data_IF_215522967169
#
_entry.id   IF_215522967169
#
_cell.length_a   1.000
_cell.length_b   1.000
_cell.length_c   1.000
_cell.angle_alpha   90.00
_cell.angle_beta   90.00
_cell.angle_gamma   90.00
#
_symmetry.space_group_name_H-M   'P 1'
#
loop_
_entity.id
_entity.type
_entity.pdbx_description
1 polymer ?
#
# COMPACT_ATOMS: atom_id res chain seq x y z
N UNK A 1 0.85 -37.40 42.33
CA UNK A 1 0.10 -36.86 41.48
C UNK A 1 0.82 -35.25 40.71
N UNK A 2 2.01 -34.99 41.16
CA UNK A 2 2.93 -34.07 39.75
C UNK A 2 3.76 -34.21 39.00
N UNK A 3 4.04 -35.82 39.35
CA UNK A 3 4.99 -36.48 38.29
C UNK A 3 4.37 -37.00 36.68
N UNK A 4 3.32 -37.10 37.08
CA UNK A 4 2.05 -37.49 35.87
C UNK A 4 2.20 -36.65 34.67
N UNK A 5 2.40 -35.22 35.00
CA UNK A 5 1.62 -34.36 34.17
C UNK A 5 2.95 -34.09 33.87
N UNK A 6 4.50 -33.81 34.26
CA UNK A 6 5.66 -33.71 33.87
C UNK A 6 5.78 -34.32 32.56
N UNK A 7 5.76 -35.62 32.50
CA UNK A 7 5.79 -37.18 31.64
C UNK A 7 4.93 -36.87 30.79
N UNK A 8 3.78 -36.77 30.56
CA UNK A 8 3.09 -35.98 29.67
C UNK A 8 3.07 -35.31 29.38
N UNK A 9 3.88 -33.59 29.52
CA UNK A 9 4.26 -32.66 28.55
C UNK A 9 5.38 -33.26 28.01
N UNK A 10 6.73 -33.44 28.50
CA UNK A 10 7.74 -34.16 28.00
C UNK A 10 7.34 -34.97 26.61
N UNK A 11 6.41 -36.04 26.79
CA UNK A 11 6.35 -36.73 25.87
C UNK A 11 5.62 -35.60 24.50
N UNK A 12 4.51 -34.29 24.98
CA UNK A 12 3.50 -34.10 23.94
C UNK A 12 4.82 -33.24 23.27
N UNK A 13 5.55 -32.81 23.79
CA UNK A 13 6.64 -31.83 23.59
C UNK A 13 7.47 -32.38 22.44
N UNK A 14 8.10 -33.70 22.73
CA UNK A 14 9.00 -34.69 21.93
C UNK A 14 7.73 -35.09 20.53
N UNK A 15 6.33 -35.53 20.99
CA UNK A 15 5.76 -35.73 19.72
C UNK A 15 5.46 -34.59 18.86
N UNK A 16 5.20 -33.63 19.31
CA UNK A 16 5.02 -32.42 18.54
C UNK A 16 6.10 -31.52 17.79
N UNK A 17 7.52 -31.53 18.39
CA UNK A 17 8.65 -31.56 18.12
C UNK A 17 9.13 -32.28 16.85
N UNK A 18 8.89 -33.47 16.35
CA UNK A 18 9.04 -34.29 15.83
C UNK A 18 7.73 -34.54 14.34
N UNK A 19 6.60 -34.14 14.61
CA UNK A 19 5.39 -33.30 13.77
C UNK A 19 6.06 -32.03 13.16
N UNK A 20 6.52 -31.17 14.01
CA UNK A 20 7.11 -30.04 13.46
C UNK A 20 7.49 -30.04 12.07
N UNK A 21 8.70 -30.62 12.85
CA UNK A 21 9.86 -31.07 11.66
C UNK A 21 9.38 -31.39 10.39
N UNK A 22 8.75 -32.54 10.49
CA UNK A 22 7.90 -33.42 9.57
C UNK A 22 7.16 -32.05 8.46
N UNK A 23 6.79 -31.26 8.90
CA UNK A 23 6.13 -30.34 8.20
C UNK A 23 6.64 -29.40 7.00
N UNK A 24 6.00 -28.85 6.35
CA UNK A 24 6.31 -28.17 5.16
C UNK A 24 6.42 -26.84 5.62
N UNK A 25 7.52 -25.76 5.27
CA UNK A 25 8.02 -25.01 5.20
C UNK A 25 6.92 -23.68 4.97
N UNK A 26 5.60 -23.81 4.44
CA UNK A 26 4.75 -23.14 4.39
C UNK A 26 3.82 -23.31 5.39
N UNK A 27 3.54 -24.45 6.34
CA UNK A 27 3.03 -24.31 7.15
C UNK A 27 3.65 -23.73 8.29
N UNK A 28 5.08 -23.88 8.43
CA UNK A 28 5.77 -23.46 9.47
C UNK A 28 6.01 -21.89 9.71
N UNK A 29 5.54 -21.44 8.39
CA UNK A 29 5.58 -19.71 8.44
C UNK A 29 3.55 -19.61 8.53
N UNK A 30 3.02 -19.96 7.81
CA UNK A 30 1.82 -19.42 8.33
C UNK A 30 1.19 -19.99 10.15
N UNK A 31 1.87 -20.70 10.52
CA UNK A 31 1.98 -21.08 11.92
C UNK A 31 2.55 -19.95 13.01
N UNK A 32 3.33 -19.76 12.44
CA UNK A 32 5.03 -19.02 13.12
C UNK A 32 3.79 -17.54 13.39
N UNK A 33 3.26 -17.26 12.08
CA UNK A 33 2.20 -15.80 11.99
C UNK A 33 1.38 -15.59 12.49
N UNK A 34 0.41 -16.88 12.63
CA UNK A 34 -0.76 -16.70 13.05
C UNK A 34 -0.34 -16.72 15.11
N UNK A 35 0.87 -17.60 15.56
CA UNK A 35 0.99 -17.25 16.74
C UNK A 35 1.56 -16.71 17.09
N UNK A 36 2.24 -15.42 16.81
CA UNK A 36 2.91 -13.89 16.76
C UNK A 36 1.19 -12.96 16.96
N UNK A 37 0.47 -13.10 15.48
CA UNK A 37 -0.95 -12.58 15.94
C UNK A 37 -1.77 -13.03 17.18
N UNK A 38 -1.64 -14.22 17.67
CA UNK A 38 -2.23 -14.33 19.07
C UNK A 38 -1.50 -14.08 20.25
N UNK A 39 -0.48 -13.69 19.96
CA UNK A 39 0.08 -12.78 21.23
C UNK A 39 0.43 -11.06 20.71
N UNK A 40 0.19 -10.71 19.44
CA UNK A 40 -0.18 -9.83 19.72
C UNK A 40 -1.54 -9.54 20.09
N UNK A 41 -2.64 -10.19 19.75
CA UNK A 41 -4.11 -10.32 20.48
C UNK A 41 -4.09 -9.75 22.31
N UNK A 42 -3.07 -11.02 22.45
CA UNK A 42 -3.18 -11.62 23.70
C UNK A 42 -2.86 -10.04 24.53
N UNK A 43 -1.33 -9.81 23.88
CA UNK A 43 -0.57 -8.07 24.37
C UNK A 43 -2.00 -7.02 24.40
N UNK A 44 -2.16 -6.90 22.87
CA UNK A 44 -3.58 -5.92 22.80
C UNK A 44 -4.74 -6.02 24.12
N UNK A 45 -4.69 -6.69 24.75
CA UNK A 45 -5.93 -6.57 25.82
C UNK A 45 -4.86 -6.19 26.96
N UNK A 46 -4.19 -6.45 27.24
CA UNK A 46 -2.71 -6.21 28.49
C UNK A 46 -2.65 -4.18 28.18
N UNK A 47 -2.07 -4.35 26.67
CA UNK A 47 -1.73 -2.48 26.41
C UNK A 47 -1.99 -2.72 24.97
N UNK A 48 -3.63 -1.57 25.07
CA UNK A 48 -3.64 -1.77 23.30
C UNK A 48 -3.00 -0.58 22.74
N UNK A 49 -1.75 0.46 23.14
CA UNK A 49 -1.50 1.06 22.49
C UNK A 49 0.29 0.80 22.86
N UNK A 50 0.48 -0.67 23.03
CA UNK A 50 1.71 -0.94 23.63
C UNK A 50 3.03 -1.17 22.21
N UNK A 51 4.14 -0.30 22.12
CA UNK A 51 4.79 -0.66 21.39
C UNK A 51 5.09 -1.98 20.42
N UNK A 52 5.09 -2.64 21.37
CA UNK A 52 5.20 -4.46 21.67
C UNK A 52 4.37 -4.96 20.65
N UNK A 53 3.07 -4.34 20.75
CA UNK A 53 1.79 -4.84 20.29
C UNK A 53 2.06 -4.93 18.92
N UNK A 54 2.25 -3.35 18.52
CA UNK A 54 2.08 -2.78 17.09
C UNK A 54 3.20 -3.59 16.33
N UNK A 55 4.53 -3.79 16.81
CA UNK A 55 5.72 -4.13 16.37
C UNK A 55 5.63 -5.89 16.04
N UNK A 56 4.66 -6.60 17.57
CA UNK A 56 3.85 -7.83 16.79
C UNK A 56 2.63 -8.12 15.85
N UNK A 57 2.38 -7.57 15.71
CA UNK A 57 1.02 -7.02 14.79
C UNK A 57 1.76 -6.80 13.52
N UNK A 58 2.55 -6.00 13.19
CA UNK A 58 3.08 -6.14 12.25
C UNK A 58 4.22 -6.83 11.61
N UNK A 59 5.24 -7.67 12.55
CA UNK A 59 5.59 -9.15 12.62
C UNK A 59 4.96 -10.16 11.55
N UNK A 60 3.72 -10.34 12.37
CA UNK A 60 3.03 -11.62 12.02
C UNK A 60 2.04 -11.04 10.51
N UNK A 61 1.74 -9.94 10.17
CA UNK A 61 1.48 -9.44 8.70
C UNK A 61 2.29 -9.54 7.66
N UNK A 62 3.62 -9.05 8.42
CA UNK A 62 4.59 -9.83 7.14
C UNK A 62 4.60 -10.82 6.70
N UNK A 63 5.19 -11.84 7.79
CA UNK A 63 4.96 -13.28 7.76
C UNK A 63 4.00 -13.93 7.06
N UNK A 64 2.92 -13.39 7.15
CA UNK A 64 1.67 -14.04 6.55
C UNK A 64 1.24 -13.31 5.46
N UNK A 65 1.89 -12.14 4.86
CA UNK A 65 2.03 -12.04 3.72
C UNK A 65 2.72 -12.49 2.60
N UNK A 66 4.35 -12.69 3.49
CA UNK A 66 5.21 -13.63 2.89
C UNK A 66 4.65 -14.92 2.43
N UNK A 67 4.27 -15.71 3.55
CA UNK A 67 3.78 -16.97 3.37
C UNK A 67 2.78 -17.31 1.96
N UNK A 68 1.87 -16.48 2.24
CA UNK A 68 1.36 -15.79 0.82
C UNK A 68 1.68 -15.80 -0.29
N UNK A 69 2.66 -14.47 -0.33
CA UNK A 69 3.50 -14.14 -1.52
C UNK A 69 3.98 -15.66 -2.15
N UNK A 70 4.88 -16.15 -1.40
CA UNK A 70 5.22 -17.32 -1.49
C UNK A 70 4.39 -18.44 -2.49
N UNK A 71 3.58 -18.33 -1.50
CA UNK A 71 2.48 -19.82 -2.40
C UNK A 71 2.72 -19.33 -3.73
N UNK A 72 1.63 -18.08 -4.10
CA UNK A 72 1.43 -17.26 -5.31
C UNK A 72 2.06 -17.46 -6.28
N UNK A 73 3.59 -17.11 -6.10
CA UNK A 73 4.18 -16.99 -6.75
C UNK A 73 4.83 -18.81 -7.06
N UNK A 74 4.89 -19.42 -6.60
CA UNK A 74 5.10 -21.17 -6.75
C UNK A 74 4.16 -21.51 -7.55
N UNK A 75 3.12 -20.89 -7.78
CA UNK A 75 1.52 -21.12 -8.10
C UNK A 75 1.35 -20.84 -9.59
N UNK A 76 1.89 -19.39 -9.59
CA UNK A 76 1.84 -18.17 -10.85
C UNK A 76 3.19 -18.52 -11.97
N UNK A 77 4.43 -18.80 -11.42
CA UNK A 77 5.31 -19.10 -11.70
C UNK A 77 5.14 -20.18 -12.50
N UNK A 78 5.01 -21.34 -12.96
CA UNK A 78 5.07 -22.48 -13.58
C UNK A 78 3.88 -21.75 -15.00
N UNK A 79 3.03 -21.26 -14.50
CA UNK A 79 1.77 -20.76 -15.63
C UNK A 79 1.67 -19.92 -16.15
N UNK A 80 2.83 -18.86 -15.82
CA UNK A 80 3.23 -17.35 -16.89
C UNK A 80 3.75 -18.00 -18.21
N UNK A 81 4.30 -19.14 -18.31
CA UNK A 81 4.43 -20.07 -19.60
C UNK A 81 3.21 -19.86 -20.85
N UNK A 82 1.61 -19.89 -20.39
CA UNK A 82 0.77 -19.77 -20.69
C UNK A 82 0.44 -18.59 -21.32
N UNK A 83 -0.34 -17.83 -22.97
CA UNK A 83 -0.46 -16.54 -23.56
C UNK A 83 -1.44 -16.12 -22.32
N UNK A 84 -2.26 -16.69 -22.62
CA UNK A 84 -3.30 -15.95 -21.67
C UNK A 84 -3.26 -15.72 -20.44
N UNK A 85 -2.45 -16.24 -19.55
CA UNK A 85 -2.10 -15.96 -18.00
C UNK A 85 -0.91 -14.92 -18.34
N UNK A 86 -0.07 -14.70 -18.91
CA UNK A 86 0.63 -13.12 -19.54
C UNK A 86 0.07 -11.77 -19.75
N UNK A 87 -1.54 -12.40 -20.51
CA UNK A 87 -2.41 -10.93 -20.83
C UNK A 87 -3.19 -10.55 -19.47
N UNK A 88 -3.59 -11.77 -18.75
CA UNK A 88 -4.67 -11.59 -17.67
C UNK A 88 -3.20 -10.46 -16.92
N UNK A 89 -2.34 -11.44 -16.12
CA UNK A 89 -1.42 -10.63 -15.78
C UNK A 89 -1.48 -9.00 -15.81
N UNK A 90 -0.71 -8.83 -16.96
CA UNK A 90 -0.39 -7.80 -17.63
C UNK A 90 -1.56 -6.28 -17.64
N UNK A 91 -3.05 -6.91 -17.89
CA UNK A 91 -4.43 -6.58 -18.04
C UNK A 91 -4.41 -5.98 -16.45
N UNK A 92 -4.30 -7.18 -15.63
CA UNK A 92 -4.45 -6.69 -14.50
C UNK A 92 -3.51 -5.66 -13.96
N UNK A 93 -2.10 -5.87 -14.04
CA UNK A 93 -1.19 -4.71 -13.63
C UNK A 93 -1.38 -3.49 -14.23
N UNK A 94 -2.03 -2.86 -15.82
CA UNK A 94 -3.08 -1.49 -15.83
C UNK A 94 -3.55 -1.54 -15.77
N UNK A 95 -4.68 -2.11 -15.14
CA UNK A 95 -5.99 -1.82 -14.28
C UNK A 95 -5.51 -1.38 -12.95
N UNK A 96 -4.93 -2.10 -12.57
CA UNK A 96 -4.20 -1.84 -10.84
C UNK A 96 -3.19 -0.49 -10.89
N UNK A 97 -2.33 -0.08 -12.58
CA UNK A 97 -1.53 1.27 -12.09
C UNK A 97 -2.73 1.99 -12.46
N UNK A 98 -3.84 2.43 -13.42
CA UNK A 98 -4.72 3.11 -13.51
C UNK A 98 -5.29 3.41 -12.68
N UNK A 99 -5.94 2.56 -11.31
CA UNK A 99 -6.50 2.74 -10.10
C UNK A 99 -5.55 3.73 -8.89
N UNK A 100 -4.15 3.02 -8.80
CA UNK A 100 -2.98 3.83 -8.29
C UNK A 100 -3.19 5.22 -9.08
N UNK A 101 -2.85 5.37 -10.23
CA UNK A 101 -3.30 6.93 -10.82
C UNK A 101 -4.48 7.33 -10.25
N UNK A 102 -5.46 6.86 -10.46
CA UNK A 102 -7.02 7.56 -10.10
C UNK A 102 -6.99 8.01 -8.66
N UNK A 103 -6.25 7.12 -7.24
CA UNK A 103 -5.91 7.20 -6.41
C UNK A 103 -5.44 8.48 -5.83
N UNK A 104 -4.22 8.62 -6.49
CA UNK A 104 -3.29 9.43 -6.12
C UNK A 104 -3.80 11.00 -6.62
N UNK A 105 -4.65 10.92 -8.37
CA UNK A 105 -5.33 12.42 -8.48
C UNK A 105 -6.34 12.54 -7.67
N UNK A 106 -6.88 12.03 -6.79
CA UNK A 106 -7.88 12.40 -6.04
C UNK A 106 -7.56 12.72 -4.79
N UNK A 107 -6.54 12.04 -3.93
CA UNK A 107 -5.29 12.63 -2.81
C UNK A 107 -4.66 13.89 -3.53
N UNK A 108 -4.24 14.78 -4.66
CA UNK A 108 -4.29 15.71 -4.65
C UNK A 108 -4.93 16.94 -4.48
N UNK A 109 -6.53 16.35 -5.44
CA UNK A 109 -7.63 17.44 -5.36
C UNK A 109 -8.16 17.68 -4.04
N UNK A 110 -8.35 16.30 -3.43
CA UNK A 110 -8.46 16.61 -1.43
C UNK A 110 -7.70 17.77 -0.91
N UNK A 111 -6.63 17.06 -1.27
CA UNK A 111 -5.23 17.86 -0.42
C UNK A 111 -5.33 20.09 -0.31
N UNK A 112 -5.40 19.87 -1.69
CA UNK A 112 -5.21 20.93 -2.76
C UNK A 112 -6.33 21.39 -3.00
N UNK A 113 -7.29 20.97 -3.12
CA UNK A 113 -8.97 21.69 -3.81
C UNK A 113 -8.78 22.18 -5.37
N UNK A 114 -7.36 21.82 -5.95
CA UNK A 114 -7.03 22.31 -7.67
C UNK A 114 -7.07 20.89 -8.26
N UNK A 115 -7.29 21.06 -9.53
CA UNK A 115 -7.36 20.10 -10.61
C UNK A 115 -5.38 19.75 -10.87
N UNK A 116 -5.24 18.28 -10.46
CA UNK A 116 -4.12 17.39 -10.35
C UNK A 116 -3.37 17.71 -11.84
N UNK A 117 -4.06 17.94 -12.74
CA UNK A 117 -3.56 17.98 -13.97
C UNK A 117 -2.03 18.95 -13.75
N UNK A 118 -2.22 20.48 -12.67
CA UNK A 118 -1.00 20.83 -12.28
C UNK A 118 -0.25 20.23 -11.67
N UNK A 119 0.03 19.25 -10.85
CA UNK A 119 0.99 19.01 -10.03
C UNK A 119 1.19 17.54 -10.41
N UNK A 120 2.00 17.36 -11.73
CA UNK A 120 2.28 16.20 -12.68
C UNK A 120 3.39 15.49 -11.23
N UNK A 121 4.34 16.14 -10.78
CA UNK A 121 5.68 15.64 -9.70
C UNK A 121 5.06 14.75 -8.61
N UNK A 122 3.88 15.84 -7.93
CA UNK A 122 3.23 14.89 -6.94
C UNK A 122 2.38 13.73 -6.63
N UNK A 123 1.50 13.85 -8.19
CA UNK A 123 1.15 12.61 -8.70
C UNK A 123 2.05 11.58 -8.88
N UNK A 124 3.01 11.93 -9.32
CA UNK A 124 3.84 10.86 -9.74
C UNK A 124 4.99 10.11 -8.51
N UNK A 125 4.91 10.80 -7.44
CA UNK A 125 6.04 10.59 -6.03
C UNK A 125 4.23 9.61 -5.45
N UNK A 126 3.13 10.15 -5.67
CA UNK A 126 2.03 9.65 -4.94
C UNK A 126 1.68 8.04 -5.81
N UNK A 127 2.67 7.60 -6.55
CA UNK A 127 1.74 6.64 -7.49
C UNK A 127 2.46 5.23 -7.07
N UNK A 128 3.61 5.43 -6.72
CA UNK A 128 3.91 4.07 -5.91
C UNK A 128 3.26 3.45 -4.70
N UNK A 129 3.24 4.59 -3.78
CA UNK A 129 2.18 4.60 -2.68
C UNK A 129 0.90 4.08 -2.62
N UNK A 130 0.30 4.93 -3.85
CA UNK A 130 -1.00 4.43 -3.99
C UNK A 130 -1.39 3.23 -4.82
N UNK A 131 -0.42 2.09 -5.25
CA UNK A 131 -0.15 0.88 -5.29
C UNK A 131 -0.18 0.29 -4.24
N UNK A 132 -0.02 0.64 -3.49
CA UNK A 132 0.31 -0.62 -1.93
C UNK A 132 -1.15 -0.13 -1.44
N UNK A 133 -2.17 0.49 -1.95
CA UNK A 133 -3.45 0.95 -1.40
C UNK A 133 -4.23 -0.27 -2.42
N UNK A 134 -4.48 0.19 -3.73
CA UNK A 134 -4.64 -1.11 -4.43
C UNK A 134 -4.09 -2.35 -4.30
N UNK A 135 -3.07 -2.95 -4.18
CA UNK A 135 -2.37 -4.05 -3.69
C UNK A 135 -3.28 -4.37 -2.40
N UNK A 136 -3.80 -3.80 -1.34
CA UNK A 136 -4.16 -4.45 -0.03
C UNK A 136 -6.06 -4.29 -0.37
N UNK A 137 -6.69 -3.52 -1.32
CA UNK A 137 -8.09 -3.99 -1.32
C UNK A 137 -7.94 -5.23 -2.16
N UNK A 138 -7.07 -5.60 -3.30
CA UNK A 138 -7.10 -6.88 -4.24
C UNK A 138 -6.71 -8.31 -2.75
N UNK A 139 -5.66 -7.68 -1.99
CA UNK A 139 -5.74 -8.88 -1.30
C UNK A 139 -6.74 -9.12 -0.51
N UNK A 140 -7.71 -8.36 0.23
CA UNK A 140 -9.02 -8.17 0.86
C UNK A 140 -9.39 -9.26 0.20
N UNK A 141 -9.84 -8.46 -1.39
CA UNK A 141 -10.88 -9.47 -2.13
C UNK A 141 -10.56 -10.90 -2.42
N UNK A 142 -9.22 -11.39 -2.79
CA UNK A 142 -8.55 -12.25 -3.26
C UNK A 142 -8.65 -13.25 -1.99
N UNK A 143 -8.33 -12.91 -0.44
CA UNK A 143 -8.58 -13.63 0.70
C UNK A 143 -9.73 -14.25 0.97
N UNK A 144 -10.82 -12.91 0.96
CA UNK A 144 -11.85 -13.36 1.60
C UNK A 144 -12.64 -14.73 0.40
N UNK A 145 -12.43 -14.14 -1.16
CA UNK A 145 -13.13 -15.75 -1.92
C UNK A 145 -12.86 -16.30 -1.54
N UNK A 146 -11.05 -16.54 -1.25
CA UNK A 146 -10.05 -18.13 -1.29
C UNK A 146 -10.69 -18.93 0.03
N UNK A 147 -11.21 -17.84 1.25
CA UNK A 147 -11.19 -18.48 2.27
C UNK A 147 -12.69 -18.71 2.00
N UNK A 148 -13.97 -18.39 1.41
CA UNK A 148 -15.14 -18.89 0.89
C UNK A 148 -15.04 -20.25 0.56
N UNK A 149 -14.20 -20.17 -0.64
CA UNK A 149 -13.81 -21.01 -1.54
C UNK A 149 -13.55 -22.46 -1.23
N UNK A 150 -12.84 -22.38 -0.39
CA UNK A 150 -11.77 -23.30 0.43
C UNK A 150 -13.36 -23.83 1.51
N UNK A 151 -13.49 -23.02 1.80
CA UNK A 151 -14.88 -23.74 2.47
C UNK A 151 -16.01 -24.15 2.23
N UNK A 152 -16.26 -23.67 1.05
CA UNK A 152 -17.16 -24.45 0.33
C UNK A 152 -16.56 -25.64 -0.20
N UNK A 153 -15.33 -25.86 -0.39
CA UNK A 153 -15.05 -27.34 -0.89
C UNK A 153 -14.40 -27.99 0.18
N UNK A 154 -14.32 -27.77 1.14
CA UNK A 154 -14.07 -28.51 2.29
C UNK A 154 -15.39 -28.84 2.88
N UNK A 155 -16.37 -28.08 2.99
CA UNK A 155 -18.01 -29.02 3.27
C UNK A 155 -18.33 -29.54 1.93
N UNK A 156 -18.28 -29.57 0.73
CA UNK A 156 -18.27 -30.02 -0.13
C UNK A 156 -17.92 -31.90 -0.15
N UNK A 157 -16.76 -31.89 0.08
CA UNK A 157 -16.12 -32.56 0.31
C UNK A 157 -16.53 -33.52 0.96
N UNK A 158 -16.55 -33.17 2.52
CA UNK A 158 -16.91 -33.68 4.14
C UNK A 158 -18.76 -34.40 3.70
N UNK A 159 -19.04 -33.33 2.72
CA UNK A 159 -20.58 -34.15 2.48
C UNK A 159 -20.69 -35.34 1.61
N UNK A 160 -19.81 -35.51 0.38
CA UNK A 160 -19.65 -35.90 -0.94
C UNK A 160 -18.95 -37.17 -0.17
N UNK A 161 -17.82 -37.29 0.31
CA UNK A 161 -17.15 -38.54 0.50
C UNK A 161 -17.52 -39.27 1.90
N UNK A 162 -17.84 -39.09 2.53
CA UNK A 162 -18.35 -39.24 4.08
C UNK A 162 -17.27 -40.07 4.99
N UNK A 163 -16.00 -39.40 4.71
CA UNK A 163 -14.88 -39.90 5.17
C UNK A 163 -14.14 -38.42 5.28
N UNK A 164 -13.21 -38.76 6.19
CA UNK A 164 -12.44 -37.52 6.50
C UNK A 164 -11.11 -37.53 5.85
N UNK A 165 -10.83 -35.80 5.60
CA UNK A 165 -9.69 -35.71 5.02
C UNK A 165 -8.31 -36.66 5.41
N UNK A 166 -7.82 -36.38 4.94
CA UNK A 166 -6.14 -37.13 5.37
C UNK A 166 -5.62 -35.63 6.35
N UNK A 167 -5.03 -36.11 7.31
CA UNK A 167 -4.81 -35.73 8.71
C UNK A 167 -3.91 -34.19 7.56
N UNK A 168 -2.80 -34.57 6.95
CA UNK A 168 -2.15 -33.64 6.48
C UNK A 168 -2.61 -32.18 5.97
N UNK A 169 -3.93 -33.33 5.05
CA UNK A 169 -4.73 -31.90 3.71
C UNK A 169 -5.82 -30.92 4.87
N UNK A 170 -6.15 -31.90 5.75
CA UNK A 170 -6.96 -30.92 6.50
C UNK A 170 -6.15 -29.68 7.80
N UNK A 171 -5.18 -29.84 7.91
CA UNK A 171 -3.80 -29.24 8.97
C UNK A 171 -3.74 -28.14 8.23
N UNK A 172 -3.26 -28.17 6.75
CA UNK A 172 -2.83 -27.35 5.55
C UNK A 172 -4.26 -26.53 5.37
N UNK A 173 -5.57 -27.63 5.00
CA UNK A 173 -6.50 -26.43 4.94
C UNK A 173 -6.85 -25.37 6.01
N UNK A 174 -6.80 -25.98 7.01
CA UNK A 174 -7.48 -24.92 8.34
C UNK A 174 -6.30 -24.29 8.67
N UNK A 175 -4.94 -24.24 8.04
CA UNK A 175 -3.85 -23.01 8.22
C UNK A 175 -3.83 -22.17 7.31
N UNK A 176 -4.22 -22.34 5.97
CA UNK A 176 -5.04 -21.81 4.99
C UNK A 176 -6.36 -20.77 4.87
N UNK A 177 -7.06 -21.13 5.68
CA UNK A 177 -8.70 -20.65 5.87
C UNK A 177 -8.13 -19.44 7.17
N UNK A 178 -7.27 -19.78 8.18
CA UNK A 178 -6.90 -19.18 8.98
C UNK A 178 -5.97 -17.77 8.80
N UNK A 179 -4.99 -18.34 7.92
CA UNK A 179 -3.73 -17.42 7.35
C UNK A 179 -5.38 -16.18 6.58
N UNK A 180 -5.96 -16.58 5.57
CA UNK A 180 -6.74 -15.89 4.76
C UNK A 180 -7.92 -14.65 5.80
N UNK A 181 -8.51 -15.47 6.67
CA UNK A 181 -8.92 -15.06 7.99
C UNK A 181 -8.40 -14.04 8.30
N UNK A 182 -7.35 -14.22 8.82
CA UNK A 182 -6.47 -13.50 9.81
C UNK A 182 -6.23 -12.19 8.96
N UNK A 183 -5.57 -12.28 7.47
CA UNK A 183 -5.06 -11.28 6.55
C UNK A 183 -6.22 -10.31 6.50
N UNK A 184 -7.21 -10.90 6.21
CA UNK A 184 -8.19 -10.00 5.68
C UNK A 184 -9.17 -9.50 6.98
N UNK A 185 -8.76 -9.58 8.01
CA UNK A 185 -9.02 -9.04 9.43
C UNK A 185 -8.08 -7.92 9.24
N UNK A 186 -6.63 -8.13 9.67
CA UNK A 186 -5.50 -7.06 9.68
C UNK A 186 -6.01 -5.89 8.43
N UNK A 187 -5.65 -6.38 7.50
CA UNK A 187 -5.81 -5.21 6.42
C UNK A 187 -6.92 -4.59 6.55
N UNK A 188 -8.34 -5.30 7.05
CA UNK A 188 -9.68 -4.52 7.06
C UNK A 188 -9.60 -3.77 8.36
N UNK A 189 -8.69 -3.77 9.75
CA UNK A 189 -8.68 -3.12 10.77
C UNK A 189 -7.94 -2.09 10.47
N UNK A 190 -6.81 -2.23 9.73
CA UNK A 190 -5.54 -0.79 9.21
C UNK A 190 -6.28 -0.37 7.94
N UNK A 191 -6.86 -0.39 7.33
CA UNK A 191 -7.77 0.14 5.93
C UNK A 191 -8.85 0.69 6.57
N UNK A 192 -8.77 2.35 6.85
CA UNK A 192 -9.75 2.83 6.74
C UNK A 192 -10.82 3.27 5.90
N UNK A 193 -12.42 3.42 6.27
CA UNK A 193 -13.50 3.50 5.01
C UNK A 193 -12.85 4.46 3.70
N UNK A 194 -11.54 5.35 4.07
CA UNK A 194 -11.53 6.35 3.18
C UNK A 194 -11.11 6.04 1.83
N UNK A 195 -11.50 6.41 0.97
CA UNK A 195 -10.58 6.07 -0.11
C UNK A 195 -9.19 6.56 -0.18
N UNK A 196 -8.79 7.55 0.10
CA UNK A 196 -7.66 8.44 -0.04
C UNK A 196 -7.41 8.40 1.99
N UNK A 197 -6.04 7.65 2.02
CA UNK A 197 -5.42 7.52 3.28
C UNK A 197 -5.34 9.30 3.50
N UNK A 198 -5.65 9.63 5.03
CA UNK A 198 -5.22 11.14 5.33
C UNK A 198 -3.36 11.08 5.50
N UNK A 199 -3.12 10.04 5.54
CA UNK A 199 -1.26 10.57 5.67
C UNK A 199 -1.11 11.07 4.11
N UNK A 200 -1.68 10.57 3.25
CA UNK A 200 -1.67 10.89 1.69
C UNK A 200 -1.77 11.80 1.32
N UNK A 201 -3.05 12.02 1.94
CA UNK A 201 -3.36 13.75 1.85
C UNK A 201 -2.25 14.57 2.09
N UNK A 202 -2.21 14.54 3.56
CA UNK A 202 -0.81 15.32 3.86
C UNK A 202 0.61 14.91 3.27
N UNK A 203 0.70 14.29 2.42
CA UNK A 203 1.80 13.88 1.98
C UNK A 203 1.42 14.84 0.37
N UNK A 204 0.38 14.78 0.20
CA UNK A 204 0.50 15.33 -1.17
C UNK A 204 0.08 17.17 -0.91
N UNK A 205 0.06 17.18 0.16
CA UNK A 205 -0.78 18.85 0.73
C UNK A 205 0.97 19.73 0.93
N UNK A 206 1.96 18.65 1.69
CA UNK A 206 3.30 19.01 1.42
C UNK A 206 4.43 18.87 0.27
N UNK A 207 4.15 17.46 -0.66
CA UNK A 207 4.77 17.80 -1.66
C UNK A 207 4.69 18.40 -2.82
N UNK A 208 3.69 18.89 -2.92
CA UNK A 208 2.45 19.91 -4.00
C UNK A 208 3.72 20.99 -3.89
N UNK A 209 3.76 21.95 -2.93
CA UNK A 209 4.34 22.88 -2.53
C UNK A 209 5.74 22.60 -2.85
N UNK A 210 6.44 21.71 -2.41
CA UNK A 210 8.19 22.05 -2.73
C UNK A 210 8.46 21.27 -4.00
N UNK A 211 7.78 20.48 -4.87
CA UNK A 211 8.15 19.80 -6.38
C UNK A 211 7.44 20.46 -7.32
N UNK A 212 6.06 20.98 -7.34
CA UNK A 212 5.26 21.37 -8.76
C UNK A 212 5.66 23.44 -8.38
N UNK A 213 6.01 23.86 -7.09
CA UNK A 213 5.65 24.99 -6.95
C UNK A 213 7.17 26.15 -6.90
N UNK A 214 7.58 26.94 -7.51
CA UNK A 214 8.63 27.60 -8.07
C UNK A 214 8.58 29.07 -7.36
N UNK A 215 9.67 29.41 -6.67
CA UNK A 215 9.58 30.83 -5.90
C UNK A 215 9.55 32.14 -6.87
N UNK A 216 8.85 32.57 -7.44
CA UNK A 216 7.99 33.56 -8.01
C UNK A 216 8.08 35.24 -7.10
N UNK A 217 8.95 36.22 -7.07
CA UNK A 217 9.02 37.05 -6.76
C UNK A 217 8.27 38.32 -7.12
N UNK A 218 7.38 38.18 -8.41
CA UNK A 218 6.64 38.89 -9.28
C UNK A 218 4.90 38.50 -8.70
N UNK A 219 4.83 37.21 -8.27
CA UNK A 219 3.34 36.93 -8.40
C UNK A 219 2.91 36.62 -6.75
N UNK A 220 4.31 36.83 -5.55
CA UNK A 220 4.11 36.54 -4.30
C UNK A 220 4.22 38.28 -3.54
N UNK A 221 3.64 37.81 -2.11
CA UNK A 221 3.43 38.54 -1.70
C UNK A 221 4.46 38.67 -0.28
N UNK A 222 4.73 37.59 -0.15
CA UNK A 222 5.34 37.13 1.13
C UNK A 222 6.51 36.38 0.83
N UNK A 223 7.62 36.13 1.52
CA UNK A 223 8.57 35.13 1.29
C UNK A 223 8.38 33.22 1.15
N UNK A 224 7.26 32.98 2.33
CA UNK A 224 6.78 31.66 2.12
C UNK A 224 6.00 31.10 0.95
N UNK A 225 5.50 32.12 0.32
CA UNK A 225 4.73 31.88 -1.11
C UNK A 225 5.28 31.27 -2.27
N UNK A 226 5.22 30.19 -2.70
CA UNK A 226 5.58 29.95 -3.87
C UNK A 226 4.48 29.82 -5.03
N UNK A 227 4.46 29.69 -6.61
CA UNK A 227 3.33 30.33 -7.31
C UNK A 227 3.93 28.69 -8.30
N UNK A 228 2.46 28.43 -8.83
CA UNK A 228 2.45 27.73 -10.00
C UNK A 228 1.83 28.21 -11.20
N UNK A 229 2.30 28.49 -12.25
CA UNK A 229 1.80 29.23 -13.16
C UNK A 229 0.11 28.26 -14.00
N UNK A 230 -0.77 28.43 -14.07
CA UNK A 230 -1.86 27.22 -14.60
C UNK A 230 -1.62 28.32 -16.37
N UNK A 231 -1.97 30.05 -16.46
CA UNK A 231 -1.83 30.14 -17.82
C UNK A 231 -1.49 31.50 -17.64
N UNK A 232 -1.74 32.70 -18.64
CA UNK A 232 -1.04 33.49 -19.05
C UNK A 232 -1.42 34.76 -17.84
N UNK A 233 -2.54 34.88 -17.21
CA UNK A 233 -3.52 35.48 -16.15
C UNK A 233 -3.39 34.97 -14.56
N UNK A 234 -3.41 33.68 -14.90
CA UNK A 234 -3.76 32.91 -12.82
C UNK A 234 -2.26 32.22 -13.05
N UNK A 235 -1.93 31.65 -11.39
CA UNK A 235 -1.15 31.44 -10.76
C UNK A 235 -1.80 30.93 -9.58
N UNK A 236 -1.36 29.65 -9.05
CA UNK A 236 -1.65 29.23 -7.68
C UNK A 236 -0.64 28.95 -6.63
N UNK A 237 -1.00 30.09 -6.05
CA UNK A 237 -0.09 30.61 -5.18
C UNK A 237 -0.45 29.34 -3.88
N UNK A 238 0.59 28.88 -3.48
CA UNK A 238 0.88 27.56 -2.20
C UNK A 238 1.32 28.59 -1.09
N UNK A 239 0.86 28.50 -0.18
CA UNK A 239 1.62 29.52 1.08
C UNK A 239 1.85 28.52 2.12
N UNK A 240 2.75 28.18 2.85
CA UNK A 240 3.34 27.53 3.83
C UNK A 240 2.90 28.05 5.44
N UNK A 241 1.80 29.04 4.98
CA UNK A 241 1.33 29.04 6.57
C UNK A 241 0.65 28.58 7.41
N UNK A 242 1.32 28.16 8.42
CA UNK A 242 0.83 27.40 9.81
C UNK A 242 1.61 25.91 9.75
N UNK A 243 0.59 25.21 10.13
CA UNK A 243 1.03 23.67 10.32
C UNK A 243 0.79 22.59 9.21
N UNK A 244 -0.26 23.21 8.05
CA UNK A 244 -0.34 22.81 6.59
C UNK A 244 -0.51 23.89 5.52
N UNK A 245 0.23 23.53 3.77
CA UNK A 245 -0.01 24.45 3.63
C UNK A 245 -1.22 24.50 2.31
N UNK A 246 -1.34 25.82 2.19
CA UNK A 246 -2.62 26.05 1.56
C UNK A 246 -2.42 26.58 0.10
N UNK A 247 -3.52 26.58 -0.65
CA UNK A 247 -3.30 26.53 -2.06
C UNK A 247 -4.68 27.79 -2.61
N UNK A 248 -3.93 28.78 -3.25
CA UNK A 248 -5.40 29.83 -3.43
C UNK A 248 -4.77 30.11 -5.09
N UNK A 249 -6.01 30.25 -5.87
CA UNK A 249 -5.75 30.64 -7.46
C UNK A 249 -5.58 32.30 -7.16
N UNK A 250 -5.05 33.16 -7.83
CA UNK A 250 -4.53 34.39 -7.91
C UNK A 250 -4.41 35.00 -9.39
N UNK A 251 -4.93 35.86 -9.58
CA UNK A 251 -4.57 36.90 -11.01
C UNK A 251 -3.45 37.06 -10.91
N UNK A 252 -2.35 36.91 -11.92
CA UNK A 252 -0.90 37.86 -11.84
C UNK A 252 -0.96 37.23 -13.25
N UNK A 253 -0.99 38.47 -14.23
CA UNK A 253 -0.57 38.43 -15.66
C UNK A 253 0.84 38.46 -15.75
N UNK A 254 1.38 37.92 -17.02
CA UNK A 254 2.78 37.87 -17.39
C UNK A 254 2.49 39.10 -17.47
N UNK A 255 3.90 39.96 -16.68
CA UNK A 255 4.87 40.88 -17.54
C UNK A 255 5.61 40.63 -18.54
N UNK A 256 4.95 40.94 -20.14
CA UNK A 256 5.51 41.02 -21.28
C UNK A 256 7.39 41.40 -21.13
N UNK A 257 7.87 40.52 -21.48
CA UNK A 257 8.90 40.71 -21.48
C UNK A 257 9.57 41.85 -22.13
N UNK A 258 10.02 43.02 -21.54
CA UNK A 258 10.58 44.07 -21.51
C UNK A 258 11.79 43.92 -22.01
N UNK A 259 12.54 43.26 -22.35
CA UNK A 259 14.16 42.92 -23.17
C UNK A 259 14.00 43.42 -24.30
N UNK A 260 14.09 44.39 -25.02
CA UNK A 260 14.21 44.78 -26.01
C UNK A 260 15.61 43.59 -26.68
N UNK A 261 15.41 42.75 -27.37
CA UNK A 261 16.65 42.16 -28.44
C UNK A 261 17.39 43.23 -28.69
N UNK A 262 18.40 43.47 -27.66
CA UNK A 262 19.25 44.60 -28.54
C UNK A 262 20.43 43.83 -29.63
N UNK A 263 19.36 44.79 -30.25
CA UNK A 263 19.78 44.77 -32.17
C UNK A 263 21.15 45.15 -32.12
N UNK A 264 21.87 44.07 -31.88
CA UNK A 264 23.71 44.86 -31.98
C UNK A 264 23.80 45.76 -33.41
N UNK A 265 24.15 46.91 -33.26
CA UNK A 265 23.97 48.37 -34.21
C UNK A 265 25.47 47.73 -34.88
N UNK A 266 25.93 47.39 -36.04
CA UNK A 266 27.00 47.31 -36.18
C UNK A 266 27.90 48.55 -36.38
N UNK A 267 28.85 49.17 -35.63
CA UNK A 267 29.83 49.97 -35.27
C UNK A 267 30.07 50.62 -36.66
N UNK A 268 29.79 51.72 -37.01
CA UNK A 268 30.32 52.20 -37.66
C UNK A 268 31.87 53.45 -37.57
N UNK A 269 32.48 52.73 -37.46
CA UNK A 269 33.77 53.23 -37.52
C UNK A 269 34.95 52.41 -38.34
N UNK A 270 34.35 52.47 -39.33
CA UNK A 270 35.62 51.91 -40.43
C UNK A 270 35.60 53.08 -41.23
N UNK A 271 36.24 54.23 -41.05
CA UNK A 271 36.43 55.47 -42.11
C UNK A 271 37.41 56.28 -41.37
N UNK A 272 38.62 56.18 -41.91
CA UNK A 272 40.08 56.53 -42.03
C UNK A 272 41.02 56.20 -41.05
#
# INVERSE_FOLDING_TARGET
MWMSDAAERVNWYQRFSAWWETQSLAIKVYFGGLALLLMAIASFQASPRGLLTSCLAYASSGLLAFGFLREAYLWVTPKLQLPLVKLLMTGASVMALAAATGISKMAVNEATGQDPMHFPTTVALLLPLSVLRVVSVVAIIVSTLSTAALMIWAGAKVLLTRGALDDKDGWLLAARVLAGLSIALIISSTSGPAIVPSWMQALARKSALFLDFHDDPTCTTKADERTHRINDNVVIVGAAAGADPTYVRRSCPLQAEREPLERSSPDPSSTR
#
